data_IF_793941144516
#
_entry.id   IF_793941144516
#
_cell.length_a   1.000
_cell.length_b   1.000
_cell.length_c   1.000
_cell.angle_alpha   90.00
_cell.angle_beta   90.00
_cell.angle_gamma   90.00
#
_symmetry.space_group_name_H-M   'P 1'
#
loop_
_entity.id
_entity.type
_entity.pdbx_description
1 polymer ?
#
# COMPACT_ATOMS: atom_id res chain seq x y z
N UNK A 1 -28.00 -23.25 -64.38
CA UNK A 1 -27.29 -23.21 -62.76
C UNK A 1 -27.84 -22.10 -61.49
N UNK A 2 -28.14 -22.93 -60.86
CA UNK A 2 -28.18 -21.93 -59.54
C UNK A 2 -27.38 -21.50 -58.52
N UNK A 3 -27.57 -20.44 -58.27
CA UNK A 3 -26.52 -19.35 -57.48
C UNK A 3 -26.25 -20.12 -56.48
N UNK A 4 -25.64 -21.00 -56.37
CA UNK A 4 -25.24 -20.90 -54.56
C UNK A 4 -25.23 -19.92 -53.50
N UNK A 5 -26.90 -19.51 -53.14
CA UNK A 5 -27.09 -18.98 -52.05
C UNK A 5 -26.19 -18.77 -50.80
N UNK A 6 -25.26 -17.29 -51.18
CA UNK A 6 -24.09 -17.01 -49.97
C UNK A 6 -25.27 -16.72 -48.83
N UNK A 7 -24.49 -17.01 -47.74
CA UNK A 7 -25.35 -16.90 -46.39
C UNK A 7 -23.68 -16.25 -45.57
N UNK A 8 -24.36 -15.08 -44.34
CA UNK A 8 -22.74 -14.98 -43.99
C UNK A 8 -22.74 -16.04 -42.78
N UNK A 9 -21.14 -16.01 -42.72
CA UNK A 9 -20.91 -17.37 -41.50
C UNK A 9 -19.77 -16.91 -41.70
N UNK A 10 -19.29 -17.14 -40.32
CA UNK A 10 -17.44 -16.77 -39.52
C UNK A 10 -16.66 -18.35 -40.36
N UNK A 11 -15.59 -17.99 -40.68
CA UNK A 11 -14.66 -18.96 -40.43
C UNK A 11 -14.28 -18.87 -38.85
N UNK A 12 -13.90 -17.70 -38.23
CA UNK A 12 -13.06 -17.62 -36.74
C UNK A 12 -14.21 -16.71 -36.53
N UNK A 13 -15.03 -16.93 -35.08
CA UNK A 13 -15.63 -16.01 -34.37
C UNK A 13 -14.18 -15.29 -32.67
N UNK A 14 -15.07 -14.13 -32.55
CA UNK A 14 -14.53 -13.14 -31.50
C UNK A 14 -14.21 -14.54 -30.24
N UNK A 15 -13.06 -14.28 -29.21
CA UNK A 15 -13.33 -14.85 -27.78
C UNK A 15 -12.39 -13.71 -27.24
N UNK A 16 -12.90 -14.10 -25.72
CA UNK A 16 -12.77 -12.98 -24.67
C UNK A 16 -11.85 -12.88 -24.26
N UNK A 17 -11.29 -11.99 -23.99
CA UNK A 17 -10.20 -11.55 -23.34
C UNK A 17 -9.41 -10.33 -22.02
N UNK A 18 -9.09 -10.69 -21.71
CA UNK A 18 -8.45 -9.99 -20.42
C UNK A 18 -7.49 -9.01 -20.52
N UNK A 19 -7.81 -8.01 -20.49
CA UNK A 19 -6.00 -7.15 -21.13
C UNK A 19 -5.89 -6.44 -20.16
N UNK A 20 -4.72 -5.91 -19.96
CA UNK A 20 -4.76 -4.66 -19.09
C UNK A 20 -4.82 -3.31 -19.55
N UNK A 21 -5.20 -2.67 -18.30
CA UNK A 21 -5.45 -1.22 -18.25
C UNK A 21 -4.22 -0.84 -18.64
N UNK A 22 -4.37 0.41 -20.16
CA UNK A 22 -3.27 0.34 -20.86
C UNK A 22 -2.70 0.21 -22.04
N UNK A 23 -2.90 -1.37 -22.23
CA UNK A 23 -2.82 -2.18 -23.92
C UNK A 23 -3.52 -2.15 -24.43
N UNK A 24 -3.21 -2.19 -25.66
CA UNK A 24 -4.42 -2.45 -26.74
C UNK A 24 -4.91 -3.90 -27.03
N UNK A 25 -6.62 -3.72 -27.26
CA UNK A 25 -7.51 -4.82 -27.29
C UNK A 25 -7.81 -4.92 -28.90
N UNK A 26 -7.42 -6.11 -29.19
CA UNK A 26 -7.45 -6.87 -30.48
C UNK A 26 -8.69 -7.50 -30.90
N UNK A 27 -10.21 -7.39 -31.43
CA UNK A 27 -11.14 -7.86 -31.08
C UNK A 27 -10.80 -8.52 -33.07
N UNK A 28 -10.47 -9.76 -33.48
CA UNK A 28 -10.50 -10.06 -34.82
C UNK A 28 -11.56 -11.38 -35.27
N UNK A 29 -12.51 -11.59 -35.87
CA UNK A 29 -13.07 -12.93 -36.85
C UNK A 29 -12.70 -12.64 -38.03
N UNK A 30 -12.74 -13.74 -39.11
CA UNK A 30 -12.51 -13.91 -40.47
C UNK A 30 -14.18 -14.50 -41.41
N UNK A 31 -14.56 -14.34 -41.87
CA UNK A 31 -15.70 -14.64 -42.90
C UNK A 31 -15.39 -15.76 -43.72
N UNK A 32 -16.53 -16.96 -44.31
CA UNK A 32 -16.48 -17.65 -45.07
C UNK A 32 -16.58 -16.65 -46.21
N UNK A 33 -17.48 -16.23 -45.95
CA UNK A 33 -18.23 -15.22 -47.46
C UNK A 33 -17.49 -13.86 -48.08
N UNK A 34 -17.21 -14.07 -49.44
CA UNK A 34 -16.34 -12.47 -49.76
C UNK A 34 -17.63 -11.24 -49.66
N UNK A 35 -16.73 -10.08 -50.04
CA UNK A 35 -18.21 -8.61 -50.06
C UNK A 35 -19.03 -9.22 -48.89
N UNK A 36 -18.62 -9.49 -47.88
CA UNK A 36 -19.76 -8.93 -46.42
C UNK A 36 -19.46 -7.83 -46.32
N UNK A 37 -20.26 -7.17 -45.45
CA UNK A 37 -20.19 -5.66 -44.62
C UNK A 37 -20.52 -5.85 -43.07
N UNK A 38 -19.97 -5.21 -42.00
CA UNK A 38 -19.91 -5.57 -40.74
C UNK A 38 -20.40 -4.39 -39.91
N UNK A 39 -21.23 -4.83 -38.60
CA UNK A 39 -21.71 -3.88 -37.76
C UNK A 39 -20.88 -4.02 -36.61
N UNK A 40 -20.52 -3.12 -35.57
CA UNK A 40 -19.98 -3.08 -34.27
C UNK A 40 -21.01 -2.40 -33.23
N UNK A 41 -21.03 -3.75 -32.31
CA UNK A 41 -21.84 -3.45 -31.09
C UNK A 41 -21.50 -3.31 -29.79
N UNK A 42 -21.21 -2.22 -28.55
CA UNK A 42 -21.12 -2.61 -27.14
C UNK A 42 -22.13 -2.91 -26.29
N UNK A 43 -22.15 -3.58 -25.43
CA UNK A 43 -23.17 -4.01 -24.74
C UNK A 43 -24.68 -3.67 -25.29
N UNK A 44 -24.72 -4.51 -26.34
CA UNK A 44 -25.57 -4.15 -26.88
C UNK A 44 -25.92 -2.53 -27.80
N UNK A 45 -25.53 -1.66 -28.14
CA UNK A 45 -25.90 -0.99 -28.21
C UNK A 45 -24.37 -0.65 -29.86
N UNK A 46 -25.00 0.45 -30.60
CA UNK A 46 -23.71 0.16 -31.89
C UNK A 46 -22.57 1.39 -31.30
N UNK A 47 -21.39 0.56 -31.38
CA UNK A 47 -20.61 1.15 -31.21
C UNK A 47 -19.95 2.47 -32.35
N UNK A 48 -20.32 3.42 -31.33
CA UNK A 48 -19.54 4.69 -31.58
C UNK A 48 -18.24 4.93 -31.64
N UNK A 49 -17.36 4.76 -32.83
CA UNK A 49 -15.91 4.58 -32.76
C UNK A 49 -15.27 6.47 -32.41
N UNK A 50 -14.67 6.38 -31.20
CA UNK A 50 -13.94 7.51 -30.72
C UNK A 50 -12.58 7.91 -31.75
N UNK A 51 -12.23 9.19 -31.82
CA UNK A 51 -11.05 9.09 -32.85
C UNK A 51 -9.72 9.05 -32.12
N UNK A 52 -8.93 8.54 -32.97
CA UNK A 52 -7.32 8.45 -32.54
C UNK A 52 -7.75 6.62 -31.44
N UNK A 53 -9.24 6.65 -30.63
CA UNK A 53 -9.05 5.62 -29.73
C UNK A 53 -9.33 3.94 -30.35
N UNK A 54 -10.74 3.99 -31.57
CA UNK A 54 -11.02 2.79 -32.52
C UNK A 54 -10.74 3.09 -33.27
N UNK A 55 -10.44 1.81 -34.03
CA UNK A 55 -9.71 1.16 -35.81
C UNK A 55 -10.60 0.41 -35.77
N UNK A 56 -11.67 0.66 -36.45
CA UNK A 56 -12.15 -0.94 -37.46
C UNK A 56 -11.41 -1.09 -38.98
N UNK A 57 -10.98 -1.83 -39.53
CA UNK A 57 -10.48 -2.10 -40.37
C UNK A 57 -10.90 -3.92 -41.23
N UNK A 58 -11.46 -3.89 -42.16
CA UNK A 58 -11.68 -4.95 -43.03
C UNK A 58 -10.43 -5.20 -44.12
N UNK A 59 -9.81 -6.08 -44.12
CA UNK A 59 -9.07 -6.67 -45.18
C UNK A 59 -9.22 -7.96 -45.70
N UNK A 60 -10.26 -7.69 -47.12
CA UNK A 60 -10.63 -8.52 -47.30
C UNK A 60 -11.92 -9.54 -46.41
N UNK A 61 -11.58 -11.07 -46.30
CA UNK A 61 -12.58 -11.39 -45.56
C UNK A 61 -12.26 -11.16 -43.80
N UNK A 62 -11.31 -10.73 -43.62
CA UNK A 62 -11.05 -10.39 -42.32
C UNK A 62 -11.36 -8.76 -41.79
N UNK A 63 -12.29 -8.97 -40.24
CA UNK A 63 -12.62 -8.33 -39.91
C UNK A 63 -11.94 -7.88 -38.81
N UNK A 64 -11.56 -6.64 -38.23
CA UNK A 64 -10.74 -6.07 -36.79
C UNK A 64 -11.13 -4.89 -36.54
N UNK A 65 -11.52 -5.05 -34.98
CA UNK A 65 -11.61 -3.61 -33.97
C UNK A 65 -10.50 -3.70 -33.00
N UNK A 66 -9.60 -2.83 -33.13
CA UNK A 66 -8.79 -2.25 -32.42
C UNK A 66 -9.04 -1.13 -31.37
N UNK A 67 -8.83 -1.40 -29.86
CA UNK A 67 -9.34 -0.10 -29.15
C UNK A 67 -7.84 0.17 -28.56
N UNK A 68 -7.17 1.43 -28.56
CA UNK A 68 -6.07 1.62 -27.81
C UNK A 68 -5.98 2.12 -26.71
N UNK A 69 -5.44 2.22 -25.46
CA UNK A 69 -5.08 2.34 -24.34
C UNK A 69 -6.41 1.84 -23.28
N UNK A 70 -6.54 0.72 -22.87
CA UNK A 70 -7.51 0.11 -23.37
C UNK A 70 -8.16 0.61 -21.36
N UNK A 71 -8.71 1.01 -20.80
CA UNK A 71 -9.51 1.94 -19.59
C UNK A 71 -11.03 0.77 -19.22
N UNK A 72 -10.98 1.49 -18.09
CA UNK A 72 -12.24 0.52 -17.45
C UNK A 72 -13.51 1.22 -18.46
N UNK A 73 -13.67 2.28 -19.16
CA UNK A 73 -14.99 1.87 -20.21
C UNK A 73 -14.92 1.42 -21.45
N UNK A 74 -13.89 0.59 -21.59
CA UNK A 74 -13.78 -0.31 -22.97
C UNK A 74 -13.89 -1.57 -22.27
N UNK A 75 -14.29 -1.83 -21.10
CA UNK A 75 -14.85 -3.27 -20.40
C UNK A 75 -16.28 -3.33 -21.01
N UNK A 76 -16.38 -4.20 -21.44
CA UNK A 76 -17.97 -4.97 -22.37
C UNK A 76 -18.14 -6.45 -23.11
N UNK A 77 -18.84 -6.20 -23.35
CA UNK A 77 -19.40 -7.80 -24.31
C UNK A 77 -19.70 -6.61 -26.00
N UNK A 78 -18.63 -7.32 -26.68
CA UNK A 78 -18.64 -6.78 -27.88
C UNK A 78 -19.11 -7.59 -29.36
N UNK A 79 -19.69 -7.28 -29.70
CA UNK A 79 -20.72 -7.98 -31.17
C UNK A 79 -20.27 -7.41 -32.44
N UNK A 80 -19.99 -8.54 -33.30
CA UNK A 80 -19.81 -8.20 -34.62
C UNK A 80 -20.89 -8.44 -35.37
N UNK A 81 -21.92 -8.34 -36.46
CA UNK A 81 -23.12 -8.66 -36.90
C UNK A 81 -22.56 -8.24 -38.58
N UNK A 82 -21.99 -9.95 -39.24
CA UNK A 82 -21.82 -9.34 -40.18
C UNK A 82 -23.00 -9.57 -41.60
N UNK A 83 -23.56 -8.79 -42.40
CA UNK A 83 -24.87 -8.35 -43.09
C UNK A 83 -24.88 -9.27 -44.34
N UNK A 84 -26.04 -9.10 -44.56
CA UNK A 84 -25.33 -10.26 -46.18
C UNK A 84 -27.32 -10.08 -45.99
N UNK A 85 -27.62 -10.13 -47.64
CA UNK A 85 -29.15 -10.09 -48.38
C UNK A 85 -29.91 -10.80 -47.76
N UNK A 86 -29.48 -12.28 -47.17
CA UNK A 86 -30.40 -13.11 -46.34
C UNK A 86 -30.61 -13.65 -45.57
N UNK A 87 -29.13 -13.58 -44.78
CA UNK A 87 -29.05 -13.37 -43.75
C UNK A 87 -27.43 -12.89 -42.72
N UNK A 88 -28.08 -12.51 -41.59
CA UNK A 88 -27.02 -11.87 -40.67
C UNK A 88 -26.08 -12.92 -39.85
N UNK A 89 -24.97 -12.97 -39.57
CA UNK A 89 -24.67 -13.85 -38.75
C UNK A 89 -23.57 -12.69 -37.75
N UNK A 90 -23.83 -13.70 -36.45
CA UNK A 90 -23.13 -12.40 -35.39
C UNK A 90 -22.69 -13.40 -34.32
N UNK A 91 -21.10 -13.10 -33.84
CA UNK A 91 -20.37 -13.46 -32.99
C UNK A 91 -20.74 -11.91 -31.77
N UNK A 92 -19.70 -12.79 -30.27
CA UNK A 92 -19.55 -12.21 -29.40
C UNK A 92 -18.46 -12.22 -28.43
N UNK A 93 -17.67 -11.78 -27.85
CA UNK A 93 -17.02 -11.48 -26.92
C UNK A 93 -17.09 -10.72 -25.76
N UNK A 94 -16.62 -11.44 -24.69
CA UNK A 94 -16.23 -10.71 -23.33
C UNK A 94 -15.03 -9.96 -23.27
N UNK A 95 -14.90 -8.61 -23.64
CA UNK A 95 -13.66 -7.53 -22.41
C UNK A 95 -13.83 -7.65 -21.45
N UNK A 96 -12.66 -8.07 -20.50
CA UNK A 96 -12.48 -7.17 -19.52
C UNK A 96 -11.07 -6.68 -19.13
N UNK A 97 -10.88 -5.52 -18.46
CA UNK A 97 -10.00 -4.49 -18.36
C UNK A 97 -9.02 -4.61 -17.09
N UNK A 98 -8.17 -5.67 -16.52
CA UNK A 98 -7.60 -5.91 -15.75
C UNK A 98 -6.17 -4.68 -14.89
N UNK A 99 -6.66 -3.99 -14.12
CA UNK A 99 -5.91 -3.16 -13.73
C UNK A 99 -4.19 -3.70 -13.28
N UNK A 100 -3.43 -3.64 -13.48
CA UNK A 100 -1.68 -3.96 -13.65
C UNK A 100 -1.89 -3.56 -11.91
N UNK A 101 -1.26 -4.66 -11.15
CA UNK A 101 -0.56 -4.32 -9.88
C UNK A 101 0.24 -3.66 -10.33
N UNK A 102 1.52 -2.33 -9.73
CA UNK A 102 2.22 -1.71 -9.47
C UNK A 102 2.85 -2.32 -8.29
N UNK A 103 2.78 -3.31 -7.60
CA UNK A 103 4.01 -4.05 -6.53
C UNK A 103 2.98 -5.32 -6.24
N UNK A 104 4.11 -6.54 -6.24
CA UNK A 104 3.70 -6.96 -5.47
C UNK A 104 3.89 -7.38 -4.16
N UNK A 105 2.40 -8.20 -3.37
CA UNK A 105 2.73 -9.06 -2.24
C UNK A 105 2.82 -10.31 -2.03
N UNK A 106 3.52 -10.88 -1.39
CA UNK A 106 3.04 -12.11 -0.52
C UNK A 106 2.30 -12.60 0.35
N UNK A 107 0.76 -12.84 -0.75
CA UNK A 107 -0.43 -13.34 0.21
C UNK A 107 -0.41 -14.45 0.90
N UNK A 108 0.70 -15.01 1.50
CA UNK A 108 0.73 -16.20 2.43
C UNK A 108 2.00 -15.66 3.43
N UNK A 109 1.06 -15.73 4.86
CA UNK A 109 1.32 -15.08 6.22
C UNK A 109 1.79 -16.21 6.63
N UNK A 110 2.65 -17.31 6.27
CA UNK A 110 3.39 -18.55 7.38
C UNK A 110 4.79 -18.46 6.51
N UNK A 111 5.04 -18.10 5.17
CA UNK A 111 6.33 -17.78 4.93
C UNK A 111 6.85 -16.73 5.69
N UNK A 112 6.15 -15.64 5.43
CA UNK A 112 6.69 -14.48 5.81
C UNK A 112 6.69 -14.24 7.75
N UNK A 113 5.78 -15.47 8.59
CA UNK A 113 5.60 -15.12 9.65
C UNK A 113 7.23 -16.44 10.00
N UNK A 114 7.48 -16.92 9.38
CA UNK A 114 8.26 -18.47 10.08
C UNK A 114 9.74 -17.41 9.33
N UNK A 115 10.02 -16.95 8.37
CA UNK A 115 11.14 -15.34 7.77
C UNK A 115 11.75 -14.65 8.65
N UNK A 116 10.56 -13.71 9.72
CA UNK A 116 10.68 -13.02 11.09
C UNK A 116 11.18 -13.79 12.42
N UNK A 117 10.23 -15.05 12.32
CA UNK A 117 11.29 -15.78 13.51
C UNK A 117 11.96 -16.70 13.78
N UNK A 118 12.47 -16.69 12.26
CA UNK A 118 13.99 -17.40 12.00
C UNK A 118 14.87 -16.15 12.05
N UNK A 119 14.35 -14.78 11.92
CA UNK A 119 16.07 -13.60 11.44
C UNK A 119 16.51 -13.75 13.05
N UNK A 120 17.74 -13.45 12.25
CA UNK A 120 18.89 -13.11 13.43
C UNK A 120 19.23 -11.85 13.37
N UNK A 121 19.76 -10.86 14.09
CA UNK A 121 20.84 -10.39 13.74
C UNK A 121 22.18 -10.72 13.42
N UNK A 122 22.49 -9.92 12.46
CA UNK A 122 23.81 -9.90 12.06
C UNK A 122 25.00 -9.42 12.59
N UNK A 123 24.88 -8.30 13.39
CA UNK A 123 25.85 -8.11 14.47
C UNK A 123 25.25 -8.50 16.07
N UNK A 124 26.58 -9.05 16.47
CA UNK A 124 26.55 -9.91 17.84
C UNK A 124 26.59 -9.09 18.94
N UNK A 125 27.01 -7.36 18.57
CA UNK A 125 26.56 -6.10 19.97
C UNK A 125 25.54 -5.61 19.85
N UNK A 126 24.18 -6.45 19.18
CA UNK A 126 23.21 -5.67 18.64
C UNK A 126 21.89 -6.64 19.20
N UNK A 127 21.53 -6.32 20.64
CA UNK A 127 20.46 -7.85 21.11
C UNK A 127 19.04 -7.64 19.89
N UNK A 128 19.07 -6.29 19.85
CA UNK A 128 17.13 -5.94 19.07
C UNK A 128 17.44 -5.12 18.38
N UNK A 129 16.26 -4.72 17.33
CA UNK A 129 16.34 -3.78 16.34
C UNK A 129 15.21 -3.10 16.99
N UNK A 130 15.38 -1.64 17.02
CA UNK A 130 14.37 -0.91 17.84
C UNK A 130 13.95 -0.03 16.39
N UNK A 131 12.84 0.18 16.27
CA UNK A 131 11.87 0.54 15.64
C UNK A 131 11.61 2.05 16.05
N UNK A 132 11.03 2.95 15.84
CA UNK A 132 10.54 4.45 16.60
C UNK A 132 9.51 4.91 15.90
N UNK A 133 8.18 4.77 16.15
CA UNK A 133 6.81 5.27 15.84
C UNK A 133 6.22 6.18 15.54
N UNK A 134 6.23 6.99 14.52
CA UNK A 134 6.01 8.81 15.13
C UNK A 134 4.91 9.35 13.84
N UNK A 135 4.48 10.26 14.00
CA UNK A 135 3.66 10.78 13.19
C UNK A 135 2.57 11.31 13.76
N UNK A 136 1.52 12.17 13.12
CA UNK A 136 0.38 12.87 13.70
C UNK A 136 -0.06 12.15 15.31
N UNK A 137 -1.27 13.11 15.64
CA UNK A 137 -2.25 12.68 16.49
C UNK A 137 -3.25 11.65 15.62
N UNK A 138 -3.29 10.08 16.15
CA UNK A 138 -4.81 9.65 15.80
C UNK A 138 -3.93 8.45 14.10
N UNK A 139 -2.90 9.54 13.98
CA UNK A 139 -2.41 8.30 12.46
C UNK A 139 -1.96 6.74 12.79
N UNK A 140 -2.65 6.39 13.92
CA UNK A 140 -2.87 4.75 14.36
C UNK A 140 -1.51 4.29 14.58
N UNK A 141 -0.39 4.82 15.18
CA UNK A 141 0.63 4.56 15.73
C UNK A 141 0.78 2.97 16.39
N UNK A 142 -0.10 3.22 17.36
CA UNK A 142 -0.68 1.96 18.50
C UNK A 142 -1.21 0.99 17.43
N UNK A 143 -2.02 1.43 16.92
CA UNK A 143 -2.53 0.15 16.02
C UNK A 143 -1.77 -0.20 15.25
N UNK A 144 -0.96 0.33 14.95
CA UNK A 144 0.24 -0.42 13.99
C UNK A 144 0.98 -1.56 15.06
N UNK A 145 1.43 -1.31 16.07
CA UNK A 145 2.24 -2.29 17.20
C UNK A 145 0.90 -3.29 17.39
N UNK A 146 -0.22 -2.89 17.89
CA UNK A 146 -1.48 -4.35 18.47
C UNK A 146 -1.51 -5.05 17.14
N UNK A 147 -1.52 -4.98 15.61
CA UNK A 147 -1.58 -5.29 14.51
C UNK A 147 -0.17 -6.10 14.15
N UNK A 148 0.85 -5.93 14.67
CA UNK A 148 1.88 -6.87 14.35
C UNK A 148 1.83 -7.74 15.34
N UNK A 149 1.51 -7.17 17.27
CA UNK A 149 1.50 -8.09 17.92
C UNK A 149 0.41 -8.83 17.91
N UNK A 150 -0.85 -8.74 17.58
CA UNK A 150 -1.79 -9.66 17.07
C UNK A 150 -1.36 -11.00 15.64
N UNK A 151 -0.62 -10.37 15.32
CA UNK A 151 0.36 -11.17 14.18
C UNK A 151 1.18 -12.35 14.60
N UNK A 152 1.53 -11.82 15.51
CA UNK A 152 2.96 -13.31 16.25
C UNK A 152 2.47 -13.56 17.64
N UNK A 153 1.29 -12.76 18.24
CA UNK A 153 0.72 -13.39 19.38
C UNK A 153 -0.45 -14.21 19.18
N UNK A 154 -0.86 -14.19 17.99
CA UNK A 154 -2.27 -15.02 17.73
C UNK A 154 -3.52 -14.44 18.63
N UNK A 155 -3.71 -13.00 18.93
CA UNK A 155 -4.76 -12.62 19.75
C UNK A 155 -4.79 -10.86 19.34
N UNK A 156 -6.24 -10.89 19.03
CA UNK A 156 -6.34 -9.29 18.90
C UNK A 156 -6.26 -8.52 19.87
N UNK A 157 -5.71 -7.52 19.71
CA UNK A 157 -5.90 -6.95 20.77
C UNK A 157 -6.73 -5.39 20.41
N UNK A 158 -7.64 -5.51 21.33
CA UNK A 158 -8.33 -4.08 21.29
C UNK A 158 -8.02 -3.08 22.09
N UNK A 159 -7.93 -1.82 21.57
CA UNK A 159 -7.80 -0.31 21.88
C UNK A 159 -9.10 0.04 22.32
N UNK A 160 -9.55 -0.32 23.40
CA UNK A 160 -10.71 0.40 23.65
C UNK A 160 -10.57 1.79 24.22
N UNK A 161 -9.58 2.10 24.32
CA UNK A 161 -8.89 3.74 24.10
C UNK A 161 -9.35 4.74 22.76
N UNK A 162 -9.03 4.07 21.82
CA UNK A 162 -8.63 4.67 20.59
C UNK A 162 -10.27 5.75 20.17
N UNK A 163 -9.94 6.54 20.74
CA UNK A 163 -11.10 7.13 20.86
C UNK A 163 -11.12 8.97 19.87
N UNK A 164 -12.16 8.73 19.20
CA UNK A 164 -11.82 9.91 18.04
C UNK A 164 -11.75 11.62 18.76
N UNK A 165 -10.44 11.82 19.62
CA UNK A 165 -10.20 12.79 20.49
C UNK A 165 -9.19 13.41 19.65
N UNK A 166 -9.13 14.72 19.79
CA UNK A 166 -8.18 15.38 19.42
C UNK A 166 -6.93 15.70 19.82
N UNK A 167 -6.75 15.20 21.02
CA UNK A 167 -5.27 14.86 21.56
C UNK A 167 -4.90 13.47 22.04
N UNK A 168 -3.70 13.89 21.81
CA UNK A 168 -2.94 12.39 22.02
C UNK A 168 -3.39 11.73 23.45
N UNK A 169 -3.27 10.82 22.96
CA UNK A 169 -3.44 9.21 24.41
C UNK A 169 -2.07 8.79 24.49
N UNK A 170 -1.21 8.63 24.08
CA UNK A 170 0.11 8.09 24.31
C UNK A 170 1.06 9.03 24.73
N UNK A 171 0.71 9.23 26.41
CA UNK A 171 1.47 10.44 26.95
C UNK A 171 3.03 9.77 27.26
N UNK A 172 3.31 8.69 27.25
CA UNK A 172 4.82 8.38 27.35
C UNK A 172 5.62 7.55 26.17
N UNK A 173 7.00 7.61 26.73
CA UNK A 173 7.41 6.58 25.91
C UNK A 173 7.29 5.65 26.05
N UNK A 174 7.12 4.37 25.10
CA UNK A 174 6.99 3.08 25.67
C UNK A 174 7.02 2.14 24.32
N UNK A 175 8.35 1.03 25.23
CA UNK A 175 8.85 -0.09 24.51
C UNK A 175 7.53 -1.26 24.03
N UNK A 176 7.53 -1.56 22.59
CA UNK A 176 6.98 -2.73 22.78
C UNK A 176 7.61 -4.19 22.33
N UNK A 177 8.19 -4.97 23.01
CA UNK A 177 8.07 -6.30 22.30
C UNK A 177 7.28 -6.90 21.99
N UNK A 178 7.85 -7.52 21.03
CA UNK A 178 6.70 -8.69 20.14
C UNK A 178 7.11 -10.19 20.23
N UNK A 179 6.14 -11.05 20.37
CA UNK A 179 6.38 -12.49 21.25
C UNK A 179 5.26 -12.50 22.30
N UNK A 180 5.73 -13.68 22.50
CA UNK A 180 5.17 -14.84 23.95
C UNK A 180 6.11 -15.26 24.48
N UNK A 181 5.84 -16.01 26.30
CA UNK A 181 6.65 -16.60 26.56
C UNK A 181 6.82 -18.22 25.87
N UNK A 182 5.29 -18.42 25.25
CA UNK A 182 5.33 -19.56 24.16
C UNK A 182 5.85 -20.02 23.06
N UNK A 183 6.07 -19.15 22.26
CA UNK A 183 6.81 -18.70 20.67
C UNK A 183 7.66 -18.15 20.61
N UNK A 184 8.61 -17.33 21.83
CA UNK A 184 9.51 -16.87 21.90
C UNK A 184 9.11 -15.16 21.69
N UNK A 185 9.84 -14.01 21.87
CA UNK A 185 9.97 -13.08 21.38
C UNK A 185 10.82 -12.86 20.48
N UNK A 186 10.54 -11.99 19.20
CA UNK A 186 11.10 -11.67 18.04
C UNK A 186 12.07 -10.67 19.10
N UNK A 187 13.49 -10.34 17.69
CA UNK A 187 14.65 -9.45 18.13
C UNK A 187 14.05 -8.11 17.65
N UNK A 188 12.68 -7.55 18.14
CA UNK A 188 12.45 -6.46 17.66
C UNK A 188 11.60 -5.83 18.53
N UNK A 189 12.02 -4.04 18.70
CA UNK A 189 11.27 -3.36 19.85
C UNK A 189 10.44 -2.34 18.99
N UNK A 190 9.41 -2.03 19.21
CA UNK A 190 8.85 -1.00 18.93
C UNK A 190 8.35 -0.31 19.60
N UNK A 191 8.85 1.36 19.31
CA UNK A 191 9.05 2.24 20.55
C UNK A 191 7.57 3.11 19.92
N UNK A 192 6.63 3.48 21.04
CA UNK A 192 5.63 4.17 20.77
C UNK A 192 5.23 5.22 21.29
N UNK A 193 5.18 6.79 20.67
CA UNK A 193 5.38 8.23 21.30
C UNK A 193 3.80 8.70 20.95
N UNK A 194 4.09 9.97 22.01
CA UNK A 194 2.89 11.00 21.85
C UNK A 194 3.02 11.23 20.28
N UNK A 195 1.48 11.87 19.66
CA UNK A 195 1.81 11.86 18.42
C UNK A 195 1.95 13.87 18.28
N UNK A 196 2.85 13.69 16.84
CA UNK A 196 2.98 15.12 16.39
C UNK A 196 1.47 15.99 16.24
N UNK A 197 1.50 17.19 16.67
CA UNK A 197 0.38 18.24 17.23
C UNK A 197 0.70 19.83 16.39
N UNK A 198 -0.25 20.54 15.82
CA UNK A 198 -0.26 21.76 15.63
C UNK A 198 0.19 23.02 16.37
N UNK A 199 1.42 23.87 16.28
CA UNK A 199 1.72 24.26 17.43
C UNK A 199 3.15 23.96 18.24
N UNK A 200 4.10 24.59 19.10
CA UNK A 200 5.11 24.46 19.58
C UNK A 200 5.00 23.64 20.82
N UNK A 201 3.69 24.33 21.47
CA UNK A 201 3.28 23.77 22.93
C UNK A 201 2.17 22.45 22.47
N UNK A 202 2.24 21.78 21.62
CA UNK A 202 1.61 20.95 21.21
C UNK A 202 2.04 19.49 20.80
N UNK A 203 1.51 18.37 21.55
CA UNK A 203 2.25 17.06 21.20
C UNK A 203 3.62 16.64 21.07
N UNK A 204 4.21 15.89 20.62
CA UNK A 204 5.81 15.41 21.24
C UNK A 204 6.61 16.56 20.54
N UNK A 205 7.45 16.97 21.38
CA UNK A 205 8.63 18.12 20.94
C UNK A 205 9.40 17.43 20.15
N UNK A 206 9.96 18.07 18.73
CA UNK A 206 10.74 17.36 17.74
C UNK A 206 12.51 16.87 18.80
N UNK A 207 13.08 17.71 19.30
CA UNK A 207 13.78 17.34 20.36
C UNK A 207 13.65 16.18 21.04
N UNK A 208 12.75 15.81 21.87
CA UNK A 208 12.46 14.20 21.97
C UNK A 208 12.61 13.20 21.30
N UNK A 209 12.00 13.51 20.12
CA UNK A 209 11.95 12.77 18.88
C UNK A 209 13.27 12.01 18.16
N UNK A 210 14.29 13.38 18.47
CA UNK A 210 15.43 13.01 18.59
C UNK A 210 16.26 12.43 18.98
N UNK A 211 16.34 12.91 20.67
CA UNK A 211 16.45 12.44 21.57
C UNK A 211 16.43 10.68 21.53
N UNK A 212 15.58 10.50 21.31
CA UNK A 212 14.84 9.41 21.16
C UNK A 212 15.55 8.28 19.59
N UNK A 213 16.09 8.50 18.72
CA UNK A 213 16.31 8.64 17.61
C UNK A 213 18.09 7.91 17.91
N UNK A 214 18.60 8.80 19.07
CA UNK A 214 19.82 8.44 19.83
C UNK A 214 19.69 7.62 20.36
N UNK A 215 18.65 7.18 21.02
CA UNK A 215 18.70 6.22 22.10
C UNK A 215 19.07 6.93 23.86
N UNK A 216 18.50 8.28 23.92
CA UNK A 216 18.61 9.05 25.21
C UNK A 216 17.31 8.52 25.80
N UNK A 217 16.62 8.24 25.32
CA UNK A 217 14.69 8.08 26.21
C UNK A 217 14.86 6.79 26.86
N UNK A 218 14.54 6.97 28.24
CA UNK A 218 14.01 5.56 28.56
C UNK A 218 12.76 5.22 29.15
N UNK A 219 12.26 3.86 29.17
CA UNK A 219 11.20 3.68 29.19
C UNK A 219 10.05 4.21 30.19
N UNK A 220 8.94 5.16 30.26
CA UNK A 220 8.42 5.53 30.67
C UNK A 220 8.57 6.62 30.98
N UNK A 221 9.20 7.44 29.64
CA UNK A 221 9.16 9.21 29.97
C UNK A 221 7.86 9.60 29.51
N UNK A 222 7.41 10.48 30.53
CA UNK A 222 6.60 11.44 30.25
C UNK A 222 6.37 12.74 29.25
N UNK A 223 6.05 12.47 27.69
CA UNK A 223 6.46 13.78 27.24
C UNK A 223 5.53 14.76 27.73
N UNK A 224 6.40 16.37 27.34
CA UNK A 224 6.18 17.36 27.94
C UNK A 224 6.39 18.78 26.73
N UNK A 225 5.10 18.86 26.28
CA UNK A 225 4.85 19.56 25.33
C UNK A 225 5.54 21.20 24.99
N UNK A 226 6.17 21.58 26.46
CA UNK A 226 6.70 22.35 26.73
C UNK A 226 7.63 22.81 26.65
N UNK A 227 8.40 21.57 27.34
CA UNK A 227 10.03 21.50 27.37
C UNK A 227 10.54 20.03 26.79
N UNK A 228 11.76 19.75 26.07
CA UNK A 228 12.40 18.89 25.68
C UNK A 228 13.08 18.32 26.89
N UNK A 229 13.42 16.32 26.98
CA UNK A 229 13.87 16.08 27.96
C UNK A 229 15.41 17.00 27.50
N UNK A 230 15.59 16.48 29.45
CA UNK A 230 17.82 17.38 29.15
C UNK A 230 18.21 15.89 29.48
N UNK A 231 19.91 16.38 29.52
CA UNK A 231 20.61 15.44 30.23
C UNK A 231 20.63 15.02 31.64
N UNK A 232 20.16 16.33 32.44
CA UNK A 232 19.53 16.31 34.07
C UNK A 232 18.47 15.23 34.16
N UNK A 233 17.79 14.83 33.25
CA UNK A 233 16.56 14.30 33.96
C UNK A 233 16.87 12.83 34.12
N UNK A 234 16.10 12.35 35.15
CA UNK A 234 16.55 10.55 34.91
C UNK A 234 16.21 9.83 33.83
N UNK A 235 14.79 10.20 33.31
CA UNK A 235 14.23 9.46 32.02
C UNK A 235 15.73 9.39 31.11
N UNK A 236 16.95 10.62 31.19
CA UNK A 236 17.62 10.97 29.82
C UNK A 236 18.79 9.43 30.26
N UNK A 237 19.34 8.76 29.22
CA UNK A 237 19.77 7.78 29.06
C UNK A 237 21.71 8.46 28.46
N UNK A 238 22.76 8.82 29.27
CA UNK A 238 23.53 9.57 28.89
C UNK A 238 24.79 9.09 27.97
N UNK A 239 24.84 7.88 27.77
CA UNK A 239 25.87 6.81 27.15
C UNK A 239 24.88 5.88 26.49
N UNK A 240 24.39 5.87 25.23
CA UNK A 240 23.33 4.95 24.31
C UNK A 240 24.22 3.94 23.93
N UNK A 241 24.01 2.73 24.64
CA UNK A 241 24.46 1.75 23.70
C UNK A 241 24.04 1.45 22.20
N UNK A 242 24.64 0.79 21.20
CA UNK A 242 23.84 0.53 19.86
C UNK A 242 22.33 -0.02 19.92
N UNK A 243 22.06 -1.15 20.97
CA UNK A 243 21.04 -1.87 21.47
C UNK A 243 19.83 -0.50 21.66
N UNK A 244 20.37 0.79 22.50
CA UNK A 244 19.65 1.72 22.73
C UNK A 244 18.53 2.54 21.83
N UNK A 245 20.14 2.60 20.29
CA UNK A 245 19.66 3.38 19.56
C UNK A 245 18.62 3.17 18.39
N UNK A 246 17.79 4.08 17.90
CA UNK A 246 16.83 3.30 17.05
C UNK A 246 17.81 3.00 15.50
N UNK A 247 17.25 1.63 15.13
CA UNK A 247 17.63 0.88 13.70
C UNK A 247 16.81 1.52 12.69
N UNK A 248 15.66 1.69 12.60
CA UNK A 248 14.78 2.55 11.78
C UNK A 248 13.48 3.52 12.32
N UNK A 249 13.55 4.64 11.10
CA UNK A 249 12.66 5.46 11.96
C UNK A 249 11.01 5.00 11.05
N UNK A 250 10.22 4.82 11.77
CA UNK A 250 8.82 4.35 10.94
C UNK A 250 7.46 5.61 11.34
N UNK A 251 7.42 6.10 10.24
CA UNK A 251 6.17 7.31 9.86
C UNK A 251 4.65 6.66 9.68
N UNK A 252 3.95 6.85 11.00
CA UNK A 252 2.65 6.28 10.51
C UNK A 252 1.76 7.39 10.05
N UNK A 253 0.89 7.86 8.92
CA UNK A 253 0.14 8.70 8.18
C UNK A 253 -1.07 7.53 7.47
N UNK A 254 -2.05 8.31 8.06
CA UNK A 254 -3.52 8.01 7.36
C UNK A 254 -3.69 8.64 5.94
N UNK A 255 -4.06 7.73 4.73
CA UNK A 255 -4.46 8.02 3.36
C UNK A 255 -5.18 9.13 3.32
N UNK A 256 -6.21 9.70 3.86
CA UNK A 256 -7.13 10.07 3.87
C UNK A 256 -6.75 11.83 4.69
N UNK A 257 -5.93 11.66 5.66
CA UNK A 257 -5.36 12.55 6.49
C UNK A 257 -4.31 13.40 5.51
N UNK A 258 -3.72 12.70 4.29
CA UNK A 258 -2.44 13.54 4.34
C UNK A 258 -2.25 15.19 3.59
N UNK A 259 -3.54 15.41 2.77
CA UNK A 259 -3.92 16.96 2.88
C UNK A 259 -4.19 17.80 3.86
N UNK A 260 -5.10 17.34 5.37
CA UNK A 260 -5.08 18.01 6.31
C UNK A 260 -4.72 18.53 7.15
N UNK A 261 -2.64 17.61 7.03
CA UNK A 261 -1.60 18.03 7.95
C UNK A 261 -1.57 19.67 7.53
N UNK A 262 -1.49 20.10 8.85
CA UNK A 262 -1.07 21.46 8.76
C UNK A 262 0.65 21.82 8.61
N UNK A 263 0.95 22.94 8.44
CA UNK A 263 2.56 23.18 7.32
C UNK A 263 2.97 23.04 9.03
N UNK A 264 2.73 23.34 9.99
CA UNK A 264 3.40 23.27 11.54
C UNK A 264 3.80 21.45 11.26
N UNK A 265 2.89 20.58 11.59
CA UNK A 265 3.22 19.53 11.69
C UNK A 265 4.25 18.83 10.47
N UNK A 266 3.59 19.04 9.25
CA UNK A 266 4.35 19.13 8.35
C UNK A 266 6.41 19.74 8.70
N UNK A 267 6.15 20.71 8.89
CA UNK A 267 7.90 20.72 8.98
C UNK A 267 8.22 19.93 10.46
N UNK A 268 7.81 19.57 11.38
CA UNK A 268 7.99 19.40 12.38
C UNK A 268 8.74 17.60 11.68
N UNK A 269 7.97 17.38 11.27
CA UNK A 269 8.21 15.95 10.57
C UNK A 269 9.17 15.82 9.51
N UNK A 270 9.50 16.61 8.97
CA UNK A 270 10.53 16.90 8.02
C UNK A 270 11.72 17.39 8.85
N UNK A 271 11.78 17.79 9.86
CA UNK A 271 12.56 18.15 10.75
C UNK A 271 13.33 17.29 11.59
N UNK A 272 12.74 16.24 11.81
CA UNK A 272 12.95 14.61 12.21
C UNK A 272 13.63 14.00 11.45
N UNK A 273 13.14 13.68 10.34
CA UNK A 273 13.51 13.61 8.98
C UNK A 273 14.91 13.69 8.33
N UNK A 274 15.57 15.22 8.51
CA UNK A 274 16.40 15.67 8.46
C UNK A 274 17.83 15.17 9.47
N UNK A 275 17.51 15.18 10.62
CA UNK A 275 17.95 14.02 11.73
C UNK A 275 18.26 12.79 10.95
N UNK A 276 17.49 12.06 10.95
CA UNK A 276 17.73 11.10 10.79
C UNK A 276 18.03 10.85 9.19
N UNK A 277 18.35 11.08 8.68
CA UNK A 277 18.94 11.52 6.92
C UNK A 277 20.28 11.66 7.29
N UNK A 278 20.76 12.63 8.31
CA UNK A 278 22.28 12.89 9.22
C UNK A 278 22.75 11.82 9.48
N UNK A 279 21.57 11.18 10.35
CA UNK A 279 22.88 9.44 10.85
C UNK A 279 22.36 8.56 9.98
N UNK A 280 22.45 8.96 8.01
CA UNK A 280 21.61 7.64 7.86
C UNK A 280 20.83 6.65 8.28
N UNK A 281 19.66 6.74 8.85
CA UNK A 281 18.80 6.26 9.13
C UNK A 281 17.75 5.64 8.54
N UNK A 282 17.10 4.40 8.03
CA UNK A 282 16.34 4.28 7.18
C UNK A 282 14.89 4.51 7.81
N UNK A 283 14.22 5.34 6.74
CA UNK A 283 13.28 6.07 7.37
C UNK A 283 11.66 5.44 5.99
N UNK A 284 11.00 5.33 6.85
CA UNK A 284 10.20 4.49 6.11
C UNK A 284 8.61 5.25 6.82
N UNK A 285 7.63 4.49 5.51
CA UNK A 285 5.78 5.37 5.78
C UNK A 285 5.08 4.42 5.97
N UNK A 286 4.49 4.41 6.77
CA UNK A 286 3.29 3.09 6.83
C UNK A 286 1.78 4.08 7.02
N UNK A 287 1.63 3.51 5.46
CA UNK A 287 0.07 4.60 4.94
C UNK A 287 -0.89 3.54 5.56
N UNK A 288 -1.65 4.33 6.52
CA UNK A 288 -3.17 3.22 6.89
C UNK A 288 -4.44 4.16 6.48
N UNK A 289 -5.32 3.30 6.55
CA UNK A 289 -6.43 3.51 6.17
C UNK A 289 -6.91 3.39 5.32
N UNK A 290 -6.10 2.50 4.65
CA UNK A 290 -6.11 2.46 2.38
C UNK A 290 -7.72 1.45 2.59
N UNK A 291 -8.47 0.89 3.76
CA UNK A 291 -9.76 0.66 3.28
C UNK A 291 -11.36 1.54 3.08
N UNK A 292 -10.70 2.64 4.16
CA UNK A 292 -11.34 3.67 3.90
C UNK A 292 -11.05 4.29 2.73
N UNK A 293 -10.03 4.51 2.28
CA UNK A 293 -9.56 5.87 1.20
C UNK A 293 -10.09 5.33 0.11
N UNK A 294 -10.50 3.72 -0.01
CA UNK A 294 -10.79 3.84 -1.29
C UNK A 294 -11.68 2.38 -1.66
N UNK A 295 -12.74 2.14 -1.85
CA UNK A 295 -14.02 1.25 -2.13
C UNK A 295 -13.75 -0.08 -2.66
N UNK A 296 -12.31 -0.42 -3.30
CA UNK A 296 -11.94 -1.25 -4.01
C UNK A 296 -11.18 -2.22 -2.76
N UNK A 297 -10.35 -1.28 -2.09
CA UNK A 297 -9.54 -2.12 -1.28
C UNK A 297 -10.51 -2.04 0.17
N UNK A 298 -11.32 -1.49 0.66
CA UNK A 298 -12.42 -2.10 1.22
C UNK A 298 -12.98 -3.29 0.98
N UNK A 299 -13.44 -3.22 -0.31
CA UNK A 299 -14.32 -4.84 -0.65
C UNK A 299 -13.19 -6.01 -0.77
N UNK A 300 -11.86 -5.47 -0.92
CA UNK A 300 -10.69 -6.80 -1.44
C UNK A 300 -9.13 -5.73 -1.05
N UNK A 301 -9.22 -6.20 0.23
CA UNK A 301 -7.49 -5.54 0.70
C UNK A 301 -6.21 -6.23 -0.48
N UNK A 302 -6.48 -7.39 -1.32
CA UNK A 302 -5.75 -7.55 -2.48
C UNK A 302 -5.44 -6.98 -3.82
N UNK A 303 -6.40 -5.81 -3.54
CA UNK A 303 -6.59 -4.80 -4.59
C UNK A 303 -5.91 -3.28 -4.23
N UNK A 304 -5.21 -3.47 -3.23
CA UNK A 304 -4.59 -2.23 -2.71
C UNK A 304 -3.34 -1.78 -3.95
N UNK A 305 -2.51 -2.57 -4.45
CA UNK A 305 -1.70 -2.08 -4.93
C UNK A 305 -2.27 -2.19 -6.69
N UNK A 306 -3.15 -2.21 -6.97
CA UNK A 306 -4.28 -2.45 -8.09
C UNK A 306 -4.95 -0.66 -8.19
N UNK A 307 -5.23 -0.13 -7.08
CA UNK A 307 -5.70 1.16 -6.79
C UNK A 307 -5.23 2.27 -7.35
N UNK A 308 -6.01 2.78 -8.35
CA UNK A 308 -5.43 4.04 -8.88
C UNK A 308 -5.46 5.19 -7.21
N UNK A 309 -6.75 5.33 -6.90
CA UNK A 309 -6.97 6.14 -5.75
C UNK A 309 -5.33 6.10 -4.99
N UNK A 310 -5.49 4.82 -3.94
CA UNK A 310 -3.97 4.70 -3.46
C UNK A 310 -2.53 4.85 -4.11
N UNK A 311 -2.36 4.58 -5.20
CA UNK A 311 -1.60 5.14 -5.85
C UNK A 311 -1.05 6.51 -6.12
N UNK A 312 -2.11 7.67 -6.04
CA UNK A 312 -2.28 8.55 -5.75
C UNK A 312 -1.99 9.45 -4.48
N UNK A 313 -2.65 8.50 -3.57
CA UNK A 313 -2.33 9.20 -2.08
C UNK A 313 -0.97 8.76 -1.37
N UNK A 314 -0.18 7.71 -2.18
CA UNK A 314 1.13 7.59 -2.20
C UNK A 314 2.24 8.68 -2.72
N UNK A 315 1.60 9.16 -3.93
CA UNK A 315 2.45 10.27 -4.93
C UNK A 315 2.38 11.75 -3.75
N UNK A 316 0.82 11.78 -2.94
CA UNK A 316 0.93 13.06 -2.22
C UNK A 316 1.98 12.85 -1.19
N UNK A 317 1.63 11.46 -0.47
CA UNK A 317 2.89 11.30 0.41
C UNK A 317 3.99 11.66 0.46
N UNK A 318 5.08 11.13 -0.86
CA UNK A 318 5.70 11.40 -1.14
C UNK A 318 6.14 13.03 -1.54
N UNK A 319 5.67 13.49 -1.78
CA UNK A 319 5.63 14.97 -2.09
C UNK A 319 5.57 15.45 -0.80
N UNK A 320 4.51 15.05 0.14
CA UNK A 320 4.41 16.20 1.37
C UNK A 320 6.17 15.95 2.00
N UNK A 321 6.04 14.72 2.30
CA UNK A 321 6.97 14.73 3.30
C UNK A 321 8.73 13.93 2.58
N UNK A 322 8.41 13.89 1.49
CA UNK A 322 9.88 14.40 0.24
C UNK A 322 10.98 12.56 0.46
N UNK A 323 9.81 11.33 0.92
CA UNK A 323 10.22 10.34 0.70
C UNK A 323 10.61 9.32 -0.80
N UNK A 324 11.02 8.32 -1.09
CA UNK A 324 10.67 7.73 -2.17
C UNK A 324 9.57 6.57 -2.41
N UNK A 325 8.96 6.50 -2.82
CA UNK A 325 7.49 5.86 -3.40
C UNK A 325 7.99 4.08 -2.85
N UNK A 326 8.86 3.75 -3.15
CA UNK A 326 9.49 2.81 -2.56
C UNK A 326 9.42 2.10 -1.00
N UNK A 327 9.83 3.60 -0.05
CA UNK A 327 10.01 3.46 1.41
C UNK A 327 8.67 3.98 1.85
N UNK A 328 7.32 3.66 0.70
CA UNK A 328 6.12 4.02 1.47
C UNK A 328 5.15 2.52 1.17
N UNK A 329 4.39 2.36 2.51
CA UNK A 329 3.88 1.01 2.33
C UNK A 329 2.49 1.18 2.74
N UNK A 330 1.20 1.14 1.91
CA UNK A 330 -0.16 1.08 2.62
C UNK A 330 -0.31 -0.31 3.00
N UNK A 331 -0.97 -0.26 4.54
CA UNK A 331 -1.65 -1.13 5.08
C UNK A 331 -2.52 -1.05 5.97
N UNK A 332 -3.35 -1.50 6.67
CA UNK A 332 -4.49 -1.84 7.12
C UNK A 332 -4.30 -1.87 8.42
N UNK A 333 -5.08 -1.81 9.38
CA UNK A 333 -4.77 -1.84 11.14
C UNK A 333 -5.76 -2.91 11.18
N UNK A 334 -5.64 -3.71 12.12
CA UNK A 334 -6.95 -4.22 13.21
C UNK A 334 -7.58 -2.89 14.20
N UNK A 335 -8.77 -2.85 13.28
CA UNK A 335 -9.59 -2.09 13.96
C UNK A 335 -11.34 -2.47 14.50
N UNK A 336 -12.09 -2.86 13.11
CA UNK A 336 -13.24 -3.00 13.51
C UNK A 336 -13.50 -4.99 12.90
N UNK A 337 -12.65 -5.26 12.77
CA UNK A 337 -12.40 -7.12 12.41
C UNK A 337 -12.50 -7.93 13.65
N UNK A 338 -13.39 -8.81 14.15
CA UNK A 338 -14.09 -9.51 15.27
C UNK A 338 -13.09 -10.87 15.35
N UNK A 339 -12.45 -11.50 14.04
CA UNK A 339 -11.25 -12.35 14.12
C UNK A 339 -10.21 -11.54 13.07
N UNK A 340 -8.76 -12.79 13.08
CA UNK A 340 -7.75 -12.80 12.94
C UNK A 340 -8.09 -12.87 11.26
N UNK A 341 -7.53 -11.45 10.27
CA UNK A 341 -7.54 -11.64 8.87
C UNK A 341 -6.29 -11.27 8.31
N UNK A 342 -5.72 -12.68 7.70
CA UNK A 342 -4.77 -13.31 6.83
C UNK A 342 -4.34 -11.87 5.87
N UNK A 343 -5.35 -11.47 5.30
CA UNK A 343 -4.56 -10.08 4.11
C UNK A 343 -4.19 -8.91 4.99
N UNK A 344 -4.68 -8.34 5.87
CA UNK A 344 -4.79 -7.61 7.12
C UNK A 344 -2.73 -8.06 7.26
N UNK A 345 -3.04 -9.13 7.90
CA UNK A 345 -1.31 -9.76 7.83
C UNK A 345 -0.51 -9.97 7.07
N UNK A 346 -0.66 -10.12 6.09
CA UNK A 346 0.23 -10.33 4.79
C UNK A 346 0.91 -8.45 4.36
N UNK A 347 -0.39 -7.80 4.19
CA UNK A 347 0.27 -6.52 3.91
C UNK A 347 0.84 -6.15 5.21
N UNK A 348 0.62 -6.07 6.66
CA UNK A 348 1.80 -5.92 7.85
C UNK A 348 3.12 -6.65 7.48
N UNK A 349 3.23 -8.13 7.40
CA UNK A 349 4.20 -8.65 7.29
C UNK A 349 4.88 -8.09 5.60
N UNK A 350 4.27 -7.95 4.99
CA UNK A 350 4.74 -7.71 3.74
C UNK A 350 5.95 -6.24 4.08
N UNK A 351 5.51 -5.14 4.49
CA UNK A 351 6.52 -4.19 5.14
C UNK A 351 7.26 -4.52 5.76
N UNK A 352 6.52 -5.17 6.86
CA UNK A 352 8.05 -5.20 8.70
C UNK A 352 9.42 -6.32 8.18
N UNK A 353 9.03 -7.11 7.14
CA UNK A 353 9.97 -7.95 6.80
C UNK A 353 10.95 -6.86 5.84
N UNK A 354 10.61 -6.58 4.89
CA UNK A 354 11.31 -5.29 4.64
C UNK A 354 12.34 -4.38 5.38
N UNK A 355 11.47 -3.65 6.75
CA UNK A 355 11.61 -2.55 7.20
C UNK A 355 12.81 -3.72 8.07
N UNK A 356 12.91 -4.56 8.23
CA UNK A 356 13.59 -5.40 9.59
C UNK A 356 14.82 -5.47 8.76
N UNK A 357 14.77 -5.87 7.38
CA UNK A 357 15.81 -6.43 6.54
C UNK A 357 16.75 -5.09 6.18
N UNK A 358 16.37 -3.65 6.27
CA UNK A 358 16.90 -2.58 6.21
C UNK A 358 17.31 -2.06 7.20
N UNK A 359 16.88 -1.96 8.79
CA UNK A 359 17.36 -1.82 10.21
C UNK A 359 18.66 -2.65 10.51
N UNK A 360 18.67 -3.98 9.71
CA UNK A 360 19.75 -4.86 9.77
C UNK A 360 20.85 -4.51 8.90
N UNK A 361 20.48 -4.02 7.77
CA UNK A 361 21.82 -3.86 6.90
C UNK A 361 22.42 -2.49 7.73
N UNK A 362 21.64 -1.24 8.30
CA UNK A 362 21.63 -0.13 8.68
C UNK A 362 22.70 -0.65 9.93
N UNK A 363 22.18 -1.30 11.18
CA UNK A 363 22.90 -1.98 12.41
C UNK A 363 24.92 -2.42 11.76
N UNK A 364 24.73 -3.11 10.69
CA UNK A 364 26.02 -3.72 9.63
C UNK A 364 26.77 -3.05 9.63
N UNK A 365 26.22 -1.37 8.78
CA UNK A 365 27.16 -0.41 8.04
C UNK A 365 27.89 0.21 9.28
N UNK A 366 26.98 0.29 9.94
CA UNK A 366 27.26 2.09 11.00
C UNK A 366 27.85 0.84 12.51
N UNK A 367 27.64 0.33 12.89
CA UNK A 367 27.93 -0.54 14.17
C UNK A 367 29.64 -0.50 14.24
N UNK A 368 30.41 0.69 13.80
CA UNK A 368 32.03 0.53 13.78
C UNK A 368 32.33 1.36 14.83
#
# INVERSE_FOLDING_TARGET
MGSLLSRAEFATVLANQKVNFGDEIVLVCEAKTEDLTATWQKNGQKLDCVHDKHIVEKRGNLFSLRIKKADEQDEGMYTITLKDKQKDASCSAQVTVELKEWRKVEWNQDIMIRELRDFNIRREEVEQLNFLLYGPVGAGKSSVINTIKTIFERRLYVNCLAAEGSTSQTLYYKKCEVGNSKDGFLPFTFNDIMGVEEGDQSGVHTDDIISALKGHVKEGYPFNPNSPLTEHNHYYLKNPTMSDRIHCLVCVIQADRIFMMDEDTIQKMQRVREEAKRMALPHVILMTHVDTTCEMTKKDLRSVYKSKRINKKIEECRVALGVQKSCIFPVKNYYEEKDINEDINCLMLDALTKIVHWADDYVVEYSR
#
